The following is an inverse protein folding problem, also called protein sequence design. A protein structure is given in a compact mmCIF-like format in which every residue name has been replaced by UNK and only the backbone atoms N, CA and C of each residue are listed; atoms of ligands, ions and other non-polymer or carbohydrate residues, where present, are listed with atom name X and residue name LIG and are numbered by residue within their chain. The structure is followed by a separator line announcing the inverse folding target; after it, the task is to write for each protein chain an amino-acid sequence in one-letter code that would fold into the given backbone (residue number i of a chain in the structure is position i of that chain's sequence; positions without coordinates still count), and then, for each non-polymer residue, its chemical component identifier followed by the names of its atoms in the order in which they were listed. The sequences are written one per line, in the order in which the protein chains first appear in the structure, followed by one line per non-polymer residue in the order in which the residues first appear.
data_IF_942524738551
#
_entry.id   IF_942524738551
#
_cell.length_a   1.000
_cell.length_b   1.000
_cell.length_c   1.000
_cell.angle_alpha   90.00
_cell.angle_beta   90.00
_cell.angle_gamma   90.00
#
_symmetry.space_group_name_H-M   'P 1'
#
loop_
_entity.id
_entity.type
_entity.pdbx_description
1 polymer ?
#
# COMPACT_ATOMS: atom_id res chain seq x y z
N UNK A 1 -6.55 30.71 36.00
CA UNK A 1 -6.20 30.50 34.21
C UNK A 1 -4.84 30.46 34.96
N UNK A 2 -4.13 29.54 34.05
CA UNK A 2 -2.43 29.22 33.41
C UNK A 2 -2.83 28.55 32.35
N UNK A 3 -2.61 28.65 31.21
CA UNK A 3 -2.08 28.05 30.12
C UNK A 3 -1.06 27.44 30.26
N UNK A 4 -0.49 26.43 30.26
CA UNK A 4 0.72 25.38 29.39
C UNK A 4 0.13 24.52 28.27
N UNK A 5 1.22 25.09 27.40
CA UNK A 5 1.74 24.66 26.46
C UNK A 5 2.46 24.16 26.28
N UNK A 6 2.81 22.33 25.96
CA UNK A 6 4.10 21.86 26.05
C UNK A 6 3.34 20.36 25.30
N UNK A 7 3.36 20.14 24.06
CA UNK A 7 4.05 19.20 23.09
C UNK A 7 5.53 18.86 23.84
N UNK A 8 5.23 17.45 23.38
CA UNK A 8 6.39 16.42 23.83
C UNK A 8 5.71 15.28 25.04
N UNK A 9 5.59 14.11 23.68
CA UNK A 9 6.01 12.79 23.94
C UNK A 9 5.79 12.34 22.63
N UNK A 10 6.57 12.21 22.06
CA UNK A 10 7.76 10.71 21.58
C UNK A 10 6.71 9.57 21.37
N UNK A 11 7.50 9.41 19.97
CA UNK A 11 7.73 8.34 18.78
C UNK A 11 6.58 7.43 18.43
N UNK A 12 5.98 8.56 16.88
CA UNK A 12 6.12 7.61 15.87
C UNK A 12 7.10 7.20 15.68
N UNK A 13 7.65 6.13 16.14
CA UNK A 13 9.10 5.49 15.74
C UNK A 13 8.60 4.35 15.63
N UNK A 14 8.41 3.92 14.80
CA UNK A 14 7.37 2.42 14.42
C UNK A 14 6.41 2.86 12.93
N UNK A 15 7.27 3.00 11.98
CA UNK A 15 8.01 1.67 11.68
C UNK A 15 9.29 2.47 10.68
N UNK A 16 10.37 2.38 11.40
CA UNK A 16 11.50 2.65 10.91
C UNK A 16 12.38 1.37 10.16
N UNK A 17 11.71 0.54 9.81
CA UNK A 17 12.66 -0.71 9.30
C UNK A 17 12.15 0.10 7.19
N UNK A 18 13.46 0.40 6.98
CA UNK A 18 12.87 0.56 5.20
C UNK A 18 12.74 -0.36 4.59
N UNK A 19 11.68 -0.62 4.35
CA UNK A 19 11.75 -1.51 3.47
C UNK A 19 12.38 -1.59 1.97
N UNK A 20 13.84 -2.07 2.08
CA UNK A 20 14.35 -2.68 1.30
C UNK A 20 13.49 -3.90 1.05
N UNK A 21 12.68 -4.45 1.10
CA UNK A 21 11.49 -5.68 0.87
C UNK A 21 11.50 -5.19 -0.45
N UNK A 22 12.15 -5.65 -1.22
CA UNK A 22 11.83 -5.85 -2.77
C UNK A 22 10.74 -7.15 -2.83
N UNK A 23 10.43 -7.88 -1.65
CA UNK A 23 9.48 -8.74 -1.10
C UNK A 23 8.00 -7.98 -1.20
N UNK A 24 7.04 -7.77 -2.06
CA UNK A 24 6.07 -6.90 -1.99
C UNK A 24 5.03 -7.46 -1.50
N UNK A 25 4.61 -8.79 -1.14
CA UNK A 25 4.11 -9.69 -0.69
C UNK A 25 3.22 -9.35 0.49
N UNK A 26 4.01 -8.45 1.39
CA UNK A 26 2.74 -7.84 2.64
C UNK A 26 2.04 -6.54 2.12
N UNK A 27 2.72 -5.56 1.66
CA UNK A 27 1.64 -4.71 0.72
C UNK A 27 0.73 -5.13 0.17
N UNK A 28 0.98 -5.81 -0.85
CA UNK A 28 -0.04 -6.77 -2.14
C UNK A 28 -1.18 -7.02 -1.31
N UNK A 29 -0.49 -7.77 0.21
CA UNK A 29 -1.91 -8.76 0.98
C UNK A 29 -2.53 -7.49 1.52
N UNK A 30 -1.99 -6.20 2.29
CA UNK A 30 -3.19 -5.02 2.76
C UNK A 30 -4.10 -4.34 1.63
N UNK A 31 -3.10 -4.24 0.01
CA UNK A 31 -3.74 -3.81 -0.65
C UNK A 31 -4.82 -4.82 -1.38
N UNK A 32 -4.89 -5.68 -1.33
CA UNK A 32 -6.12 -6.47 -1.71
C UNK A 32 -6.97 -6.32 -0.73
N UNK A 33 -6.74 -6.93 0.77
CA UNK A 33 -7.78 -6.83 1.57
C UNK A 33 -8.71 -5.46 1.22
N UNK A 34 -8.00 -4.69 1.34
CA UNK A 34 -8.58 -2.92 0.92
C UNK A 34 -9.45 -3.14 -0.18
N UNK A 35 -9.13 -3.31 -1.14
CA UNK A 35 -9.95 -3.69 -2.39
C UNK A 35 -11.62 -4.29 -2.33
N UNK A 36 -11.22 -5.38 -1.97
CA UNK A 36 -12.22 -6.37 -2.13
C UNK A 36 -13.41 -5.83 -0.89
N UNK A 37 -12.81 -4.62 0.55
CA UNK A 37 -13.50 -3.98 1.52
C UNK A 37 -14.20 -2.91 0.73
N UNK A 38 -13.53 -2.54 -0.10
CA UNK A 38 -13.96 -1.19 -0.40
C UNK A 38 -14.77 -1.31 -1.95
N UNK A 39 -14.92 -2.70 -2.56
CA UNK A 39 -15.65 -2.96 -3.31
C UNK A 39 -16.61 -3.78 -2.98
N UNK A 40 -16.77 -4.31 -1.54
CA UNK A 40 -17.68 -4.82 -0.89
C UNK A 40 -18.11 -6.12 -1.71
N UNK A 41 -16.87 -6.86 -1.83
CA UNK A 41 -16.63 -8.02 -2.01
C UNK A 41 -16.00 -9.12 -1.52
N UNK A 42 -16.51 -10.45 -1.35
CA UNK A 42 -16.34 -11.43 -0.42
C UNK A 42 -15.48 -12.39 -1.13
N UNK A 43 -13.85 -11.94 -1.19
CA UNK A 43 -13.11 -12.95 -2.34
C UNK A 43 -12.58 -14.36 -1.49
N UNK A 44 -12.72 -14.92 -2.15
CA UNK A 44 -12.16 -16.79 -1.99
C UNK A 44 -10.77 -16.46 -1.93
N UNK A 45 -10.46 -17.79 -0.80
CA UNK A 45 -8.84 -17.64 -0.99
C UNK A 45 -8.15 -17.46 -2.31
N UNK A 46 -8.93 -18.26 -3.32
CA UNK A 46 -7.86 -18.36 -4.76
C UNK A 46 -7.58 -16.90 -5.68
N UNK A 47 -9.00 -16.23 -5.12
CA UNK A 47 -9.50 -14.88 -5.79
C UNK A 47 -8.69 -13.57 -5.11
N UNK A 48 -8.21 -13.77 -3.72
CA UNK A 48 -7.18 -13.32 -2.80
C UNK A 48 -6.06 -13.31 -3.36
N UNK A 49 -5.36 -14.74 -3.20
CA UNK A 49 -3.91 -14.98 -4.04
C UNK A 49 -4.02 -14.87 -5.16
N UNK A 50 -4.53 -14.48 -6.42
CA UNK A 50 -4.59 -14.35 -7.57
C UNK A 50 -4.59 -12.61 -7.71
N UNK A 51 -4.73 -11.93 -6.72
CA UNK A 51 -4.90 -10.42 -6.83
C UNK A 51 -3.50 -9.84 -6.09
N UNK A 52 -3.23 -10.41 -5.27
CA UNK A 52 -1.65 -10.64 -3.98
C UNK A 52 -0.51 -10.93 -5.33
N UNK A 53 -0.67 -12.43 -6.28
CA UNK A 53 -0.26 -12.26 -7.23
C UNK A 53 0.04 -11.54 -8.32
N UNK A 54 -1.20 -11.01 -8.80
CA UNK A 54 -0.88 -9.51 -9.49
C UNK A 54 -0.01 -8.22 -9.42
N UNK A 55 -0.97 -7.97 -7.94
CA UNK A 55 -0.11 -6.69 -7.71
C UNK A 55 1.45 -6.89 -7.09
N UNK A 56 2.13 -8.23 -7.04
CA UNK A 56 3.10 -8.56 -6.84
C UNK A 56 3.94 -8.52 -8.34
N UNK A 57 3.40 -9.15 -9.13
CA UNK A 57 4.04 -9.04 -10.79
C UNK A 57 4.33 -7.65 -10.79
N UNK A 58 3.76 -6.93 -10.79
CA UNK A 58 3.36 -4.91 -10.91
C UNK A 58 4.42 -4.88 -10.85
N UNK A 59 4.45 -4.76 -9.25
CA UNK A 59 5.95 -4.06 -8.59
C UNK A 59 7.38 -4.98 -8.31
N UNK A 60 7.33 -6.37 -8.07
CA UNK A 60 8.59 -7.03 -8.76
C UNK A 60 9.39 -7.15 -10.15
N UNK A 61 8.05 -7.30 -11.11
CA UNK A 61 9.07 -7.79 -12.52
C UNK A 61 8.72 -6.61 -13.35
N UNK A 62 7.47 -5.58 -12.92
CA UNK A 62 7.48 -4.56 -14.27
C UNK A 62 7.71 -3.20 -13.75
N UNK A 63 7.65 -2.92 -12.26
CA UNK A 63 8.03 -1.29 -11.91
C UNK A 63 9.33 -1.06 -12.23
N UNK A 64 10.49 -2.11 -12.00
CA UNK A 64 12.25 -1.69 -11.98
C UNK A 64 12.18 -1.76 -10.54
N UNK A 65 13.51 -2.06 -9.95
CA UNK A 65 14.56 -1.93 -8.68
C UNK A 65 14.16 -0.58 -8.48
N UNK A 66 14.38 0.61 -8.95
CA UNK A 66 14.31 1.82 -8.55
C UNK A 66 13.15 2.60 -8.07
N UNK A 67 11.81 1.40 -7.91
CA UNK A 67 10.56 2.32 -7.43
C UNK A 67 9.70 1.04 -6.74
N UNK A 68 10.26 0.11 -6.38
CA UNK A 68 9.59 -0.93 -5.77
C UNK A 68 9.16 -0.36 -4.76
N UNK A 69 10.52 0.40 -3.35
CA UNK A 69 10.23 0.55 -2.70
C UNK A 69 9.02 1.83 -1.85
N UNK A 70 8.88 2.29 -3.06
CA UNK A 70 8.53 3.73 -3.13
C UNK A 70 6.87 2.96 -3.75
N UNK A 71 6.67 1.89 -4.21
CA UNK A 71 5.23 1.48 -4.33
C UNK A 71 4.70 0.93 -3.22
N UNK A 72 6.02 0.00 -2.26
CA UNK A 72 5.52 -0.88 -1.64
C UNK A 72 4.95 0.79 -0.39
N UNK A 73 5.58 1.16 0.01
CA UNK A 73 5.59 2.40 1.16
C UNK A 73 4.23 3.14 0.43
N UNK A 74 3.80 3.35 -0.97
CA UNK A 74 2.95 3.86 -0.93
C UNK A 74 1.29 3.49 -0.49
N UNK A 75 1.79 1.78 -0.93
CA UNK A 75 0.55 1.12 -0.57
C UNK A 75 0.40 1.02 0.74
N UNK A 76 1.14 1.06 1.67
CA UNK A 76 1.01 1.43 3.07
C UNK A 76 0.28 2.38 3.35
N UNK A 77 0.76 3.29 2.87
CA UNK A 77 0.06 4.81 2.66
C UNK A 77 -1.34 4.81 2.46
N UNK A 78 -1.98 4.59 1.29
CA UNK A 78 -3.17 4.10 0.83
C UNK A 78 -4.17 3.08 1.64
N UNK A 79 -3.60 2.07 2.14
CA UNK A 79 -4.61 0.88 2.72
C UNK A 79 -5.76 1.45 3.71
N UNK A 80 -4.72 2.48 4.73
CA UNK A 80 -5.44 3.18 5.91
C UNK A 80 -5.95 4.80 5.42
N UNK A 81 -6.20 4.62 4.40
CA UNK A 81 -7.56 5.78 4.13
C UNK A 81 -8.52 4.92 3.74
N UNK A 82 -9.77 5.90 3.88
CA UNK A 82 -11.47 5.86 3.40
C UNK A 82 -11.08 5.06 2.04
N UNK A 83 -12.19 4.35 1.37
CA UNK A 83 -12.44 4.33 -0.02
C UNK A 83 -12.39 4.90 -0.82
N UNK A 84 -12.62 6.20 -1.04
CA UNK A 84 -12.45 7.32 -1.61
C UNK A 84 -11.23 7.64 -2.24
N UNK A 85 -10.64 7.75 -0.74
CA UNK A 85 -9.41 8.56 -1.23
C UNK A 85 -8.19 7.24 -0.89
N UNK A 86 -8.26 6.18 -0.61
CA UNK A 86 -7.48 4.76 -1.50
C UNK A 86 -7.75 4.71 -2.79
N UNK A 87 -8.89 5.09 -3.48
CA UNK A 87 -8.43 4.93 -4.95
C UNK A 87 -7.80 6.05 -5.98
N UNK A 88 -8.14 7.06 -5.18
CA UNK A 88 -6.93 8.36 -5.34
C UNK A 88 -5.74 8.41 -5.33
N UNK A 89 -5.24 7.49 -4.10
CA UNK A 89 -4.04 7.78 -3.47
C UNK A 89 -3.32 6.15 -4.47
N UNK A 90 -3.93 5.16 -4.84
CA UNK A 90 -3.35 4.09 -5.90
C UNK A 90 -3.06 4.62 -7.24
N UNK A 91 -2.22 5.58 -7.15
CA UNK A 91 -1.65 6.13 -8.69
C UNK A 91 -0.40 6.65 -8.38
N UNK A 92 0.24 6.16 -9.42
CA UNK A 92 1.62 6.92 -8.90
C UNK A 92 2.40 7.05 -10.45
N UNK A 93 2.14 8.46 -10.59
CA UNK A 93 2.57 9.03 -11.77
C UNK A 93 3.66 8.53 -12.47
N UNK A 94 5.13 8.68 -11.19
CA UNK A 94 6.25 8.88 -11.73
C UNK A 94 6.65 7.50 -12.30
N UNK A 95 6.16 6.37 -12.00
CA UNK A 95 6.35 4.88 -12.37
C UNK A 95 4.70 3.83 -12.45
N UNK A 96 4.03 4.86 -13.41
CA UNK A 96 2.87 3.96 -13.42
C UNK A 96 2.57 2.30 -13.45
N UNK A 97 3.62 1.41 -14.15
CA UNK A 97 3.90 0.32 -14.73
C UNK A 97 3.75 -0.13 -13.07
N UNK A 98 3.92 0.24 -12.20
CA UNK A 98 4.48 -0.39 -10.79
C UNK A 98 3.22 -0.49 -10.48
N UNK A 99 1.97 -0.24 -10.89
CA UNK A 99 0.31 -0.37 -10.52
C UNK A 99 -0.84 -0.61 -11.58
N UNK A 100 -0.06 -1.33 -12.62
CA UNK A 100 -0.50 -1.96 -13.43
C UNK A 100 -1.73 -2.98 -13.15
N UNK A 101 -1.78 -3.36 -11.65
CA UNK A 101 -3.13 -4.04 -11.34
C UNK A 101 -3.79 -3.41 -10.83
N UNK A 102 -3.95 -1.83 -10.63
CA UNK A 102 -5.22 -1.51 -9.83
C UNK A 102 -6.52 -1.55 -10.48
N UNK A 103 -6.36 -1.50 -12.12
CA UNK A 103 -7.83 -1.41 -13.01
C UNK A 103 -8.17 -3.23 -13.40
N UNK A 104 -7.31 -3.96 -12.57
CA UNK A 104 -7.67 -5.49 -13.42
C UNK A 104 -9.07 -5.88 -11.72
#
# INVERSE_FOLDING_TARGET
MATIMGLLNTGCDYFTEKKDDFDSRIACGDYCDKKFDCNAEDPTSAERDDCVSACRRSIEDDCGNEHQAAANDQIDDCVSQACTEFWVCMVFDAAPVCYGFVSE
#
